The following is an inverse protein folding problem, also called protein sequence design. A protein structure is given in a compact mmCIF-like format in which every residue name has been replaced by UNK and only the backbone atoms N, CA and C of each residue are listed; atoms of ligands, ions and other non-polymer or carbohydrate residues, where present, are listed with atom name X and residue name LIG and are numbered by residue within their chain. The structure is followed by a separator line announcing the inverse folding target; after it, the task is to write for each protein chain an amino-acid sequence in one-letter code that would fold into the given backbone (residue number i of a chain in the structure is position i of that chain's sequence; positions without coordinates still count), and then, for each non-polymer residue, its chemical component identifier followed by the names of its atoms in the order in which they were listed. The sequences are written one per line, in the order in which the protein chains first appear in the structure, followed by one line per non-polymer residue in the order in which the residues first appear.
data_IF_444105365589
#
_entry.id   IF_444105365589
#
_cell.length_a   1.000
_cell.length_b   1.000
_cell.length_c   1.000
_cell.angle_alpha   90.00
_cell.angle_beta   90.00
_cell.angle_gamma   90.00
#
_symmetry.space_group_name_H-M   'P 1'
#
loop_
_entity.id
_entity.type
_entity.pdbx_description
1 polymer ?
#
# COMPACT_ATOMS: atom_id res chain seq x y z
N UNK A 1 20.21 8.23 18.20
CA UNK A 1 19.89 8.59 16.25
C UNK A 1 19.04 7.80 15.36
N UNK A 2 18.17 8.69 14.86
CA UNK A 2 17.44 8.05 13.81
C UNK A 2 18.39 7.48 12.59
N UNK A 3 18.66 6.63 12.72
CA UNK A 3 19.27 5.78 10.95
C UNK A 3 18.53 6.00 10.08
N UNK A 4 18.43 7.06 8.91
CA UNK A 4 17.61 7.51 7.80
C UNK A 4 17.62 6.31 7.17
N UNK A 5 16.58 5.57 7.33
CA UNK A 5 15.92 4.58 6.59
C UNK A 5 16.47 4.66 5.06
N UNK A 6 16.79 3.62 4.46
CA UNK A 6 17.60 3.99 3.20
C UNK A 6 16.16 3.77 2.14
N UNK A 7 15.89 4.71 1.58
CA UNK A 7 14.78 4.75 0.91
C UNK A 7 14.92 3.41 -0.19
N UNK A 8 14.50 2.11 -0.60
CA UNK A 8 14.70 1.35 -1.55
C UNK A 8 14.04 1.84 -2.92
N UNK A 9 14.82 1.34 -3.75
CA UNK A 9 14.46 1.33 -5.25
C UNK A 9 12.72 0.78 -5.49
N UNK A 10 12.86 0.82 -7.15
CA UNK A 10 11.26 0.67 -7.40
C UNK A 10 11.56 -1.03 -7.48
N UNK A 11 12.55 -1.36 -7.85
CA UNK A 11 12.63 -3.05 -7.96
C UNK A 11 12.84 -3.89 -6.45
N UNK A 12 13.30 -2.63 -5.56
CA UNK A 12 13.69 -3.41 -4.13
C UNK A 12 11.69 -3.73 -3.94
N UNK A 13 11.23 -2.36 -3.88
CA UNK A 13 9.88 -2.80 -3.48
C UNK A 13 9.03 -3.68 -3.89
N UNK A 14 9.21 -3.88 -5.21
CA UNK A 14 8.25 -4.80 -5.67
C UNK A 14 9.45 -6.11 -5.31
N UNK A 15 10.29 -6.29 -5.27
CA UNK A 15 10.69 -7.57 -4.07
C UNK A 15 10.44 -8.08 -3.07
N UNK A 16 10.57 -7.15 -2.15
CA UNK A 16 9.77 -7.07 -0.65
C UNK A 16 8.04 -7.42 -1.03
N UNK A 17 7.47 -6.46 -1.86
CA UNK A 17 6.09 -6.40 -1.71
C UNK A 17 5.77 -8.16 -1.88
N UNK A 18 6.38 -8.93 -3.23
CA UNK A 18 6.37 -9.92 -3.25
C UNK A 18 6.43 -11.25 -1.90
N UNK A 19 7.46 -10.87 -1.47
CA UNK A 19 8.35 -11.25 -0.04
C UNK A 19 7.14 -11.49 1.35
N UNK A 20 6.34 -10.13 0.81
CA UNK A 20 4.50 -10.13 1.95
C UNK A 20 3.94 -10.67 1.69
N UNK A 21 3.57 -10.92 -0.29
CA UNK A 21 2.60 -12.02 -0.60
C UNK A 21 2.80 -13.44 -0.20
N UNK A 22 3.96 -13.59 -0.52
CA UNK A 22 4.47 -15.15 0.55
C UNK A 22 4.32 -15.33 1.24
N UNK A 23 4.83 -14.50 2.37
CA UNK A 23 4.64 -14.85 3.96
C UNK A 23 3.22 -14.88 4.42
N UNK A 24 2.65 -14.00 3.62
CA UNK A 24 0.82 -14.10 3.58
C UNK A 24 0.46 -15.17 2.97
N UNK A 25 0.81 -16.37 2.58
CA UNK A 25 0.20 -17.71 1.94
C UNK A 25 0.06 -17.57 0.83
N UNK A 26 0.28 -16.98 -0.03
CA UNK A 26 -0.23 -16.61 -1.53
C UNK A 26 1.13 -16.78 -2.60
N UNK A 27 0.85 -17.78 -3.26
CA UNK A 27 1.44 -18.40 -4.48
C UNK A 27 1.27 -16.70 -5.38
N UNK A 28 2.72 -16.83 -6.25
CA UNK A 28 2.43 -15.23 -7.43
C UNK A 28 2.66 -15.92 -8.62
N UNK A 29 1.48 -16.05 -9.19
CA UNK A 29 1.48 -16.48 -10.94
C UNK A 29 1.62 -15.96 -12.04
N UNK A 30 1.46 -14.29 -11.68
CA UNK A 30 2.64 -13.74 -12.54
C UNK A 30 2.91 -12.39 -11.73
N UNK A 31 3.62 -11.49 -12.15
CA UNK A 31 3.85 -10.22 -12.16
C UNK A 31 5.13 -9.51 -13.25
N UNK A 32 4.55 -8.11 -13.22
CA UNK A 32 5.34 -6.98 -13.92
C UNK A 32 4.68 -6.93 -15.16
N UNK A 33 3.55 -6.59 -15.41
CA UNK A 33 2.83 -6.03 -16.49
C UNK A 33 2.42 -5.02 -15.71
N UNK A 34 2.77 -3.64 -16.48
CA UNK A 34 2.78 -2.52 -16.15
C UNK A 34 1.92 -1.65 -16.70
N UNK A 35 1.04 -1.23 -15.58
CA UNK A 35 -1.02 -0.83 -16.91
C UNK A 35 -0.40 0.76 -15.97
N UNK A 36 -0.38 1.66 -16.68
CA UNK A 36 -0.69 3.54 -16.28
C UNK A 36 0.32 3.35 -14.85
N UNK A 37 1.86 3.18 -14.94
CA UNK A 37 1.73 3.31 -13.33
C UNK A 37 1.85 2.13 -12.06
N UNK A 38 0.79 1.42 -12.21
CA UNK A 38 0.30 0.24 -11.46
C UNK A 38 0.78 -1.20 -12.08
N UNK A 39 2.07 -1.89 -11.12
CA UNK A 39 2.26 -2.55 -11.94
C UNK A 39 1.32 -4.00 -11.22
N UNK A 40 0.84 -5.07 -11.88
CA UNK A 40 -0.02 -6.54 -12.12
C UNK A 40 0.74 -7.11 -11.44
N UNK A 41 -0.05 -8.10 -10.30
CA UNK A 41 0.30 -9.14 -9.94
C UNK A 41 -0.93 -10.09 -9.93
N UNK A 42 -1.00 -11.12 -10.44
CA UNK A 42 -2.20 -12.12 -10.22
C UNK A 42 -1.18 -13.35 -9.46
N UNK A 43 -2.08 -13.05 -7.96
CA UNK A 43 -1.57 -14.19 -6.86
C UNK A 43 -2.80 -15.41 -6.71
N UNK A 44 -2.40 -16.64 -6.54
CA UNK A 44 -3.65 -17.72 -6.19
C UNK A 44 -3.06 -17.46 -4.31
N UNK A 45 -4.81 -18.11 -3.79
CA UNK A 45 -4.69 -18.61 -2.40
C UNK A 45 -5.69 -19.43 -2.17
N UNK A 46 -5.87 -20.84 -1.86
CA UNK A 46 -7.07 -21.30 -1.21
C UNK A 46 -7.60 -21.84 -2.52
N UNK A 47 -7.50 -21.90 -4.24
CA UNK A 47 -7.75 -22.02 -5.12
C UNK A 47 -8.70 -20.76 -5.70
N UNK A 48 -8.33 -19.58 -5.21
CA UNK A 48 -8.99 -18.33 -5.45
C UNK A 48 -8.02 -17.43 -6.02
N UNK A 49 -8.08 -17.10 -7.25
CA UNK A 49 -7.21 -16.26 -7.73
C UNK A 49 -7.18 -14.51 -7.63
N UNK A 50 -6.35 -13.53 -7.43
CA UNK A 50 -6.58 -12.08 -7.41
C UNK A 50 -5.84 -11.43 -8.46
N UNK A 51 -6.48 -10.73 -8.57
CA UNK A 51 -5.51 -9.86 -9.46
C UNK A 51 -4.97 -8.12 -8.71
N UNK A 52 -3.80 -7.38 -8.61
CA UNK A 52 -3.59 -6.61 -7.53
C UNK A 52 -2.77 -5.92 -8.76
N UNK A 53 -3.28 -4.76 -8.59
CA UNK A 53 -2.70 -3.23 -9.40
C UNK A 53 -2.19 -2.55 -8.26
N UNK A 54 -0.79 -2.68 -8.05
CA UNK A 54 -0.44 -1.51 -7.11
C UNK A 54 0.94 -0.55 -7.75
N UNK A 55 0.95 0.54 -7.09
CA UNK A 55 1.91 1.62 -7.41
C UNK A 55 2.60 1.80 -5.53
N UNK A 56 3.50 1.05 -6.06
CA UNK A 56 4.63 1.15 -4.03
C UNK A 56 5.44 2.05 -4.21
N UNK A 57 5.73 2.77 -3.15
CA UNK A 57 6.35 3.74 -2.88
C UNK A 57 6.99 3.36 -1.18
N UNK A 58 8.43 4.31 -1.29
CA UNK A 58 8.51 4.61 0.37
C UNK A 58 8.12 5.20 0.66
N UNK A 59 7.68 5.11 2.30
CA UNK A 59 6.86 5.90 3.29
C UNK A 59 7.88 6.92 3.66
N UNK A 60 7.70 8.20 3.63
CA UNK A 60 8.43 9.60 4.33
C UNK A 60 8.37 10.12 5.63
N UNK A 61 9.00 10.87 5.56
CA UNK A 61 8.49 12.00 6.68
C UNK A 61 7.85 12.83 5.62
N UNK A 62 6.50 13.75 6.25
CA UNK A 62 5.86 14.61 5.90
C UNK A 62 6.80 15.99 5.38
N UNK A 63 8.13 16.47 6.34
CA UNK A 63 8.74 17.22 6.42
C UNK A 63 7.79 18.36 7.25
N UNK A 64 6.37 18.29 7.83
CA UNK A 64 6.26 19.08 8.56
C UNK A 64 6.80 19.59 9.93
N UNK A 65 7.49 20.92 10.56
CA UNK A 65 7.89 20.67 11.29
C UNK A 65 7.17 21.14 12.80
N UNK A 66 5.61 21.17 12.41
CA UNK A 66 4.62 21.10 13.64
C UNK A 66 3.58 19.70 14.04
N UNK A 67 4.38 18.30 12.77
CA UNK A 67 3.63 17.10 12.89
C UNK A 67 5.03 16.15 12.68
N UNK A 68 5.50 15.82 13.08
CA UNK A 68 6.70 15.02 13.16
C UNK A 68 6.34 13.77 13.35
N UNK A 69 5.08 13.33 13.64
CA UNK A 69 4.40 11.75 13.29
C UNK A 69 3.75 11.59 12.20
N UNK A 70 4.09 12.91 11.81
CA UNK A 70 3.21 12.62 9.64
C UNK A 70 4.02 12.02 8.91
N UNK A 71 3.62 10.97 8.52
CA UNK A 71 4.46 10.28 7.56
C UNK A 71 3.71 10.31 6.24
N UNK A 72 4.41 10.43 5.02
CA UNK A 72 3.61 10.51 3.63
C UNK A 72 4.11 9.10 2.50
N UNK A 73 3.53 9.33 1.59
CA UNK A 73 3.76 8.60 0.37
C UNK A 73 3.30 9.69 -0.24
N UNK A 74 4.12 9.94 -1.47
CA UNK A 74 4.17 10.81 -2.56
C UNK A 74 3.36 10.24 -3.63
N UNK A 75 2.12 10.86 -4.84
CA UNK A 75 1.64 10.45 -5.39
C UNK A 75 1.47 10.92 -6.50
N UNK A 76 2.01 11.27 -7.73
CA UNK A 76 2.00 11.68 -8.62
C UNK A 76 0.67 11.56 -9.21
N UNK A 77 0.42 13.09 -10.58
CA UNK A 77 -1.04 12.72 -10.97
C UNK A 77 -1.30 11.88 -11.47
N UNK A 78 -2.37 11.38 -11.20
CA UNK A 78 -3.22 10.08 -11.25
C UNK A 78 -4.34 10.71 -12.26
N UNK A 79 -4.80 9.94 -13.45
CA UNK A 79 -5.77 10.31 -14.08
C UNK A 79 -7.04 8.84 -13.84
N UNK A 80 -8.55 9.60 -14.12
CA UNK A 80 -9.43 8.40 -13.81
C UNK A 80 -8.94 7.05 -14.65
N UNK A 81 -9.46 7.39 -15.95
CA UNK A 81 -8.97 5.98 -17.14
C UNK A 81 -7.62 5.57 -16.66
N UNK A 82 -6.81 5.95 -15.66
CA UNK A 82 -5.53 5.34 -15.82
C UNK A 82 -5.82 4.13 -14.67
N UNK A 83 -6.49 4.05 -13.72
CA UNK A 83 -6.55 3.93 -12.41
C UNK A 83 -7.53 1.84 -12.77
N UNK A 84 -7.15 0.46 -12.86
CA UNK A 84 -8.24 -0.20 -12.90
C UNK A 84 -8.95 -0.53 -11.94
N UNK A 85 -10.12 -0.88 -12.23
CA UNK A 85 -11.47 -1.07 -11.64
C UNK A 85 -11.22 -1.87 -10.69
N UNK A 86 -12.01 -1.73 -9.10
CA UNK A 86 -11.88 -2.69 -8.39
C UNK A 86 -13.16 -3.75 -8.10
N UNK A 87 -12.80 -4.65 -7.98
CA UNK A 87 -13.59 -6.14 -8.52
C UNK A 87 -13.76 -6.89 -7.26
N UNK A 88 -14.27 -8.07 -6.70
CA UNK A 88 -14.75 -9.02 -5.49
C UNK A 88 -13.17 -9.69 -5.69
N UNK A 89 -12.21 -9.84 -6.87
CA UNK A 89 -11.51 -10.42 -7.25
C UNK A 89 -9.95 -9.48 -7.57
N UNK A 90 -10.61 -8.19 -7.99
CA UNK A 90 -9.54 -7.23 -8.30
C UNK A 90 -9.25 -6.08 -7.39
N UNK A 91 -7.99 -5.72 -6.69
CA UNK A 91 -7.71 -4.83 -6.10
C UNK A 91 -7.06 -4.11 -6.81
N UNK A 92 -7.05 -2.70 -7.14
CA UNK A 92 -6.25 -1.47 -7.25
C UNK A 92 -5.81 -0.45 -5.93
N UNK A 93 -4.31 -0.63 -5.82
CA UNK A 93 -3.85 0.31 -4.12
C UNK A 93 -2.71 1.16 -4.62
N UNK A 94 -3.16 2.39 -4.04
CA UNK A 94 -1.59 2.97 -3.56
C UNK A 94 -0.73 2.01 -2.16
N UNK A 95 0.60 1.95 -2.53
CA UNK A 95 1.26 1.02 -1.82
C UNK A 95 2.04 1.98 -1.32
N UNK A 96 2.29 2.18 0.24
CA UNK A 96 3.51 2.66 1.30
C UNK A 96 3.87 1.63 1.71
N UNK A 97 5.72 1.27 1.72
CA UNK A 97 5.88 0.19 2.75
C UNK A 97 7.14 1.10 3.66
N UNK A 98 7.23 1.05 4.84
CA UNK A 98 8.32 1.37 5.98
C UNK A 98 8.53 0.54 6.65
N UNK A 99 9.56 0.28 7.40
CA UNK A 99 10.13 -0.51 7.93
C UNK A 99 10.08 0.57 9.51
N UNK A 100 9.37 -0.67 10.98
CA UNK A 100 9.47 -0.51 11.73
C UNK A 100 10.30 -0.74 12.77
N UNK A 101 11.58 -0.35 12.78
CA UNK A 101 12.73 -0.97 13.55
C UNK A 101 13.06 -2.64 12.98
N UNK A 102 13.14 -2.98 11.48
CA UNK A 102 12.90 -4.33 11.34
C UNK A 102 11.91 -4.88 11.05
N UNK A 103 10.63 -4.54 11.59
CA UNK A 103 9.36 -4.76 10.97
C UNK A 103 8.94 -4.05 10.15
N UNK A 104 8.85 -4.62 8.96
CA UNK A 104 7.88 -3.90 7.46
C UNK A 104 6.85 -4.53 7.74
N UNK A 105 6.00 -2.98 7.29
CA UNK A 105 4.24 -2.72 7.31
C UNK A 105 4.76 -1.98 5.99
N UNK A 106 3.13 -2.45 5.97
CA UNK A 106 2.20 -1.86 4.38
C UNK A 106 1.14 -1.16 4.61
N UNK A 107 1.32 0.21 4.43
CA UNK A 107 -0.16 1.13 4.25
C UNK A 107 -0.29 0.84 2.78
N UNK A 108 -1.87 0.86 2.91
CA UNK A 108 -2.66 0.67 1.31
C UNK A 108 -4.02 1.94 1.32
N UNK A 109 -3.72 2.90 0.59
CA UNK A 109 -5.01 3.76 0.23
C UNK A 109 -5.23 3.10 -0.66
N UNK A 110 -6.93 3.80 -1.18
CA UNK A 110 -7.49 3.69 -2.14
C UNK A 110 -6.95 5.19 -3.52
N UNK A 111 -6.49 4.73 -4.55
CA UNK A 111 -6.37 5.39 -5.39
C UNK A 111 -7.14 6.58 -6.21
N UNK A 112 -8.67 6.09 -6.46
CA UNK A 112 -9.66 6.84 -6.24
C UNK A 112 -10.14 8.02 -5.70
N UNK A 113 -9.65 8.42 -4.32
CA UNK A 113 -9.68 9.42 -3.77
C UNK A 113 -8.33 10.04 -3.67
N UNK A 114 -7.62 9.89 -4.59
CA UNK A 114 -6.54 10.95 -4.95
C UNK A 114 -6.40 11.11 -6.32
N UNK A 115 -7.52 11.12 -7.38
CA UNK A 115 -7.84 11.57 -8.57
C UNK A 115 -8.08 13.09 -8.86
N UNK A 116 -7.75 14.12 -9.78
CA UNK A 116 -8.82 15.60 -9.40
C UNK A 116 -7.44 16.35 -9.12
N UNK A 117 -6.01 15.95 -8.59
CA UNK A 117 -4.92 16.87 -8.17
C UNK A 117 -4.34 17.73 -9.67
N UNK A 118 -4.03 19.17 -9.61
CA UNK A 118 -3.29 19.36 -10.77
C UNK A 118 -2.27 19.10 -10.47
N UNK A 119 -1.25 19.20 -9.02
CA UNK A 119 0.09 18.94 -8.55
C UNK A 119 0.02 17.51 -8.28
N UNK A 120 1.84 17.10 -7.38
CA UNK A 120 1.35 16.05 -7.11
C UNK A 120 0.84 16.04 -5.81
N UNK A 121 0.42 15.10 -4.81
CA UNK A 121 -0.56 14.61 -3.67
C UNK A 121 0.69 13.99 -3.06
N UNK A 122 -0.04 13.63 -1.35
CA UNK A 122 0.72 13.28 -0.46
C UNK A 122 -0.63 12.08 0.04
N UNK A 123 -0.44 10.76 0.34
CA UNK A 123 -1.15 9.78 1.26
C UNK A 123 -0.52 10.04 2.83
N UNK A 124 -0.89 10.54 3.28
CA UNK A 124 -0.86 10.44 5.09
C UNK A 124 -1.17 9.31 5.94
N UNK A 125 -0.11 8.90 6.29
CA UNK A 125 0.04 8.10 7.66
C UNK A 125 0.76 8.42 9.21
N UNK A 126 -0.21 8.42 9.67
CA UNK A 126 0.61 8.77 11.28
C UNK A 126 1.83 7.37 11.52
N UNK A 127 2.83 7.88 12.43
CA UNK A 127 3.92 6.98 13.05
C UNK A 127 3.01 5.70 14.06
N UNK A 128 2.05 6.21 14.88
CA UNK A 128 1.13 5.46 15.40
C UNK A 128 0.66 4.73 15.13
N UNK A 129 -0.04 5.09 13.90
CA UNK A 129 -0.74 3.47 12.62
C UNK A 129 0.11 2.58 12.04
N UNK A 130 1.56 2.95 11.64
CA UNK A 130 2.65 2.18 11.32
C UNK A 130 3.06 0.81 12.49
N UNK A 131 3.42 1.46 13.89
CA UNK A 131 3.62 0.97 15.00
C UNK A 131 2.47 0.36 15.35
N UNK A 132 1.16 0.73 15.47
CA UNK A 132 -0.17 -0.20 15.36
C UNK A 132 -0.07 -1.43 14.65
N UNK A 133 0.17 -1.66 13.43
CA UNK A 133 -0.18 -2.30 12.53
C UNK A 133 1.29 -3.27 12.72
N UNK A 134 2.45 -2.53 13.68
CA UNK A 134 3.79 -3.49 13.78
C UNK A 134 3.07 -4.43 14.49
N UNK A 135 2.55 -3.80 15.57
CA UNK A 135 2.32 -4.62 17.18
C UNK A 135 1.17 -5.50 17.41
N UNK A 136 0.31 -5.34 16.22
CA UNK A 136 -0.71 -5.93 16.41
C UNK A 136 -1.35 -6.45 15.01
N UNK A 137 -0.34 -6.44 13.85
CA UNK A 137 -0.30 -7.09 12.48
C UNK A 137 -1.71 -6.26 12.14
N UNK A 138 -2.03 -5.22 12.28
CA UNK A 138 -3.33 -5.23 11.31
C UNK A 138 -3.55 -3.61 11.66
N UNK A 139 -4.05 -2.44 11.22
CA UNK A 139 -4.40 -1.11 11.35
C UNK A 139 -5.49 -0.87 10.40
N UNK A 140 -7.02 -0.15 10.97
CA UNK A 140 -7.51 0.27 9.90
C UNK A 140 -8.21 1.47 10.83
N UNK A 141 -8.34 2.54 9.88
CA UNK A 141 -8.54 4.07 10.39
C UNK A 141 -8.82 5.07 9.33
N UNK A 142 -8.56 6.78 10.03
CA UNK A 142 -8.56 7.70 8.99
C UNK A 142 -7.10 8.52 9.43
N UNK A 143 -6.31 8.79 8.85
CA UNK A 143 -5.43 9.53 9.16
C UNK A 143 -5.36 10.77 7.88
N UNK A 144 -5.44 12.12 8.72
CA UNK A 144 -5.14 13.24 7.75
C UNK A 144 -6.42 13.29 7.14
N UNK A 145 -7.55 12.92 7.54
CA UNK A 145 -9.29 12.82 6.83
C UNK A 145 -9.52 11.75 5.54
N UNK A 146 -8.51 10.80 5.68
CA UNK A 146 -8.46 9.58 4.21
C UNK A 146 -8.25 8.32 5.25
N UNK A 147 -9.34 7.27 4.57
CA UNK A 147 -8.89 6.07 5.68
C UNK A 147 -8.00 5.57 4.86
N UNK A 148 -7.15 4.37 5.94
CA UNK A 148 -6.05 3.87 5.00
C UNK A 148 -6.21 2.66 6.12
N UNK A 149 -5.42 1.65 5.53
CA UNK A 149 -5.44 0.27 5.60
C UNK A 149 -3.92 0.19 6.40
N UNK A 150 -3.65 -0.13 7.24
CA UNK A 150 -1.54 -0.64 7.37
C UNK A 150 -1.80 -2.34 8.20
N UNK A 151 -0.85 -3.24 7.36
CA UNK A 151 -0.86 -4.30 8.01
C UNK A 151 0.65 -4.30 8.23
N UNK A 152 1.46 -5.42 9.23
CA UNK A 152 2.36 -6.45 8.78
C UNK A 152 2.45 -6.97 8.01
N UNK A 153 3.86 -7.87 7.45
CA UNK A 153 3.98 -8.43 6.46
C UNK A 153 3.57 -10.11 6.08
N UNK A 154 2.88 -10.45 7.31
CA UNK A 154 2.36 -11.28 7.80
C UNK A 154 0.43 -11.31 7.79
N UNK A 155 0.19 -10.55 7.44
CA UNK A 155 -1.39 -10.13 7.58
C UNK A 155 -1.68 -9.10 6.12
N UNK A 156 -1.05 -9.25 4.70
CA UNK A 156 -1.86 -8.74 3.82
C UNK A 156 -3.07 -9.09 3.49
N UNK A 157 -3.50 -11.14 3.79
CA UNK A 157 -4.33 -11.24 3.43
C UNK A 157 -5.69 -10.63 4.17
N UNK A 158 -5.86 -10.31 5.38
CA UNK A 158 -6.66 -9.74 5.99
C UNK A 158 -6.71 -8.20 5.44
N UNK A 159 -5.46 -7.40 5.08
CA UNK A 159 -5.60 -6.11 4.70
C UNK A 159 -6.65 -6.16 3.40
N UNK A 160 -5.90 -7.40 2.34
CA UNK A 160 -6.80 -8.03 0.99
C UNK A 160 -8.22 -8.22 1.10
N UNK A 161 -8.86 -8.47 2.04
CA UNK A 161 -10.16 -8.80 2.51
C UNK A 161 -10.59 -7.60 2.89
N UNK A 162 -10.21 -6.66 3.88
CA UNK A 162 -10.44 -5.51 4.02
C UNK A 162 -11.22 -4.66 2.89
N UNK A 163 -9.87 -4.67 1.82
CA UNK A 163 -10.11 -3.59 1.20
C UNK A 163 -11.15 -3.99 -0.31
N UNK A 164 -10.92 -4.79 -1.21
CA UNK A 164 -11.96 -5.88 -1.54
C UNK A 164 -13.23 -5.87 -0.72
N UNK A 165 -13.82 -5.63 0.46
CA UNK A 165 -14.57 -5.66 1.09
C UNK A 165 -15.38 -3.96 0.80
N UNK A 166 -14.12 -3.13 1.28
CA UNK A 166 -14.60 -1.74 1.39
C UNK A 166 -14.88 -0.83 -0.20
N UNK A 167 -13.90 -1.58 -1.31
CA UNK A 167 -13.84 -0.59 -2.51
C UNK A 167 -14.23 -1.62 -3.55
N UNK A 168 -14.68 -2.45 -3.23
CA UNK A 168 -15.63 -3.44 -4.67
C UNK A 168 -16.60 -2.33 -4.90
N UNK A 169 -16.49 -2.44 -6.65
CA UNK A 169 -17.46 -1.95 -7.55
C UNK A 169 -18.56 -2.52 -7.21
N UNK A 170 -19.72 -2.03 -7.26
CA UNK A 170 -21.25 -2.84 -7.43
C UNK A 170 -21.62 -3.31 -8.68
#
# INVERSE_FOLDING_TARGET
MLTKNKSLTSTELLQRLQEIFKKSGFAIISCGIRINNFTKFKILKNNQEYLINVNIRNITSAYLPNKPDLMRRQVNKLNFNDIPDNTTNSATMLLGLWDTNGNEVLAAWNPFLFIHHEKNRSCYVLKESLNKASQYGFYQGKDSGTNILVCSENNFEKLLSVYLETYKAD
#
